data_IF_937707343623
#
_entry.id   IF_937707343623
#
_cell.length_a   1.000
_cell.length_b   1.000
_cell.length_c   1.000
_cell.angle_alpha   90.00
_cell.angle_beta   90.00
_cell.angle_gamma   90.00
#
_symmetry.space_group_name_H-M   'P 1'
#
loop_
_entity.id
_entity.type
_entity.pdbx_description
1 polymer ?
#
# COMPACT_ATOMS: atom_id res chain seq x y z
N UNK A 1 4.01 26.09 25.72
CA UNK A 1 4.45 25.01 24.75
C UNK A 1 4.00 24.61 23.77
N UNK A 2 4.39 24.13 22.43
CA UNK A 2 3.43 24.05 20.88
C UNK A 2 3.16 22.26 21.83
N UNK A 3 1.53 22.55 21.44
CA UNK A 3 1.18 21.14 21.31
C UNK A 3 1.56 20.44 20.00
N UNK A 4 1.70 18.81 20.20
CA UNK A 4 2.06 17.71 19.07
C UNK A 4 0.60 17.80 18.46
N UNK A 5 0.57 17.61 17.31
CA UNK A 5 -0.53 17.28 16.76
C UNK A 5 -0.36 15.45 16.40
N UNK A 6 -1.27 14.83 16.65
CA UNK A 6 -1.34 14.23 16.56
C UNK A 6 -1.75 13.15 15.15
N UNK A 7 -1.17 12.02 14.44
CA UNK A 7 -1.68 11.87 13.81
C UNK A 7 -2.93 10.79 13.65
N UNK A 8 -3.65 10.48 12.73
CA UNK A 8 -4.93 10.05 12.41
C UNK A 8 -4.46 8.74 11.48
N UNK A 9 -5.59 7.47 12.43
CA UNK A 9 -5.38 6.21 11.63
C UNK A 9 -4.95 6.41 9.95
N UNK A 10 -5.73 7.02 9.39
CA UNK A 10 -6.01 6.85 8.14
C UNK A 10 -4.12 7.69 7.55
N UNK A 11 -4.08 8.59 8.14
CA UNK A 11 -2.67 9.42 8.21
C UNK A 11 -0.87 8.67 7.80
N UNK A 12 -1.27 7.32 9.38
CA UNK A 12 -0.46 6.38 9.88
C UNK A 12 -0.43 6.04 8.61
N UNK A 13 -1.34 4.88 7.94
CA UNK A 13 -1.15 3.67 7.15
C UNK A 13 -0.66 4.27 5.75
N UNK A 14 -1.14 5.80 5.60
CA UNK A 14 -0.64 6.49 4.21
C UNK A 14 1.14 6.77 4.21
N UNK A 15 1.22 7.44 5.63
CA UNK A 15 2.80 7.41 6.16
C UNK A 15 3.93 5.86 6.00
N UNK A 16 3.22 5.05 6.49
CA UNK A 16 3.81 3.76 6.26
C UNK A 16 3.37 3.04 4.74
N UNK A 17 2.56 3.35 3.85
CA UNK A 17 2.39 3.40 2.54
C UNK A 17 3.71 3.68 1.82
N UNK A 18 3.77 5.00 2.36
CA UNK A 18 5.40 6.15 1.70
C UNK A 18 5.82 5.20 1.92
N UNK A 19 6.70 5.09 3.51
CA UNK A 19 7.74 4.23 3.94
C UNK A 19 8.29 3.17 2.94
N UNK A 20 7.10 2.00 2.42
CA UNK A 20 7.27 0.99 2.57
C UNK A 20 7.40 0.87 0.63
N UNK A 21 7.54 2.01 0.22
CA UNK A 21 7.89 2.69 -1.06
C UNK A 21 8.95 2.96 -1.56
N UNK A 22 9.75 3.33 -0.55
CA UNK A 22 11.08 3.86 -0.33
C UNK A 22 11.00 5.90 -0.92
N UNK A 23 9.67 6.25 -0.17
CA UNK A 23 9.58 7.23 -0.12
C UNK A 23 9.33 8.30 -2.05
N UNK A 24 9.20 6.96 -2.88
CA UNK A 24 9.03 7.73 -4.00
C UNK A 24 7.35 7.72 -4.02
N UNK A 25 7.17 9.21 -4.28
CA UNK A 25 5.56 9.59 -3.96
C UNK A 25 4.63 9.20 -5.44
N UNK A 26 5.33 9.00 -6.35
CA UNK A 26 4.50 8.52 -7.35
C UNK A 26 4.05 6.85 -7.15
N UNK A 27 5.03 6.30 -6.53
CA UNK A 27 4.94 5.24 -6.08
C UNK A 27 3.64 4.70 -4.64
N UNK A 28 3.58 6.02 -3.73
CA UNK A 28 2.90 5.80 -2.78
C UNK A 28 1.66 6.41 -3.52
N UNK A 29 1.24 7.00 -4.35
CA UNK A 29 -0.10 7.64 -4.98
C UNK A 29 -0.71 6.35 -5.32
N UNK A 30 -0.22 5.57 -6.08
CA UNK A 30 -0.54 4.06 -6.62
C UNK A 30 -1.45 3.39 -5.69
N UNK A 31 -0.25 3.59 -4.70
CA UNK A 31 -0.53 2.45 -3.67
C UNK A 31 -1.83 2.48 -2.66
N UNK A 32 -1.37 4.13 -2.07
CA UNK A 32 -2.78 4.65 -1.21
C UNK A 32 -4.04 5.08 -2.00
N UNK A 33 -3.86 5.09 -3.28
CA UNK A 33 -5.28 4.42 -4.39
C UNK A 33 -5.88 3.67 -4.19
N UNK A 34 -5.09 2.37 -4.30
CA UNK A 34 -5.39 1.07 -4.40
C UNK A 34 -6.11 0.42 -2.73
N UNK A 35 -5.29 0.59 -1.73
CA UNK A 35 -5.24 0.63 -0.55
C UNK A 35 -6.90 0.96 0.02
N UNK A 36 -6.66 2.74 -0.38
CA UNK A 36 -7.73 3.59 0.03
C UNK A 36 -8.58 3.35 1.36
N UNK A 37 -7.43 3.08 2.49
CA UNK A 37 -8.35 3.19 4.13
C UNK A 37 -8.58 1.86 4.48
N UNK A 38 -8.70 1.14 3.22
CA UNK A 38 -8.91 -0.85 4.02
C UNK A 38 -7.95 -1.44 4.31
N UNK A 39 -7.54 -2.14 5.34
CA UNK A 39 -6.40 -3.29 6.23
C UNK A 39 -6.40 -4.08 5.39
N UNK A 40 -7.65 -5.40 4.65
CA UNK A 40 -7.48 -6.10 3.81
C UNK A 40 -6.45 -5.55 2.94
N UNK A 41 -6.84 -4.59 1.99
CA UNK A 41 -6.19 -4.44 1.00
C UNK A 41 -4.55 -4.14 1.32
N UNK A 42 -4.38 -3.24 2.44
CA UNK A 42 -3.11 -2.99 2.86
C UNK A 42 -2.07 -4.17 2.85
N UNK A 43 -2.62 -5.09 3.77
CA UNK A 43 -1.88 -5.82 3.66
C UNK A 43 -1.56 -6.62 2.82
N UNK A 44 -2.49 -6.89 1.82
CA UNK A 44 -2.18 -7.77 0.71
C UNK A 44 -1.51 -6.83 -0.81
N UNK A 45 -1.20 -6.04 -0.46
CA UNK A 45 -0.51 -4.80 -0.86
C UNK A 45 0.82 -5.22 -0.28
N UNK A 46 1.21 -5.03 0.95
CA UNK A 46 2.42 -5.24 1.86
C UNK A 46 3.13 -6.97 0.93
N UNK A 47 2.38 -8.14 1.38
CA UNK A 47 2.43 -8.99 0.53
C UNK A 47 3.47 -9.27 -0.60
N UNK A 48 2.15 -8.58 -1.25
CA UNK A 48 2.73 -8.46 -3.27
C UNK A 48 3.79 -7.93 -3.23
N UNK A 49 3.92 -6.40 -2.90
CA UNK A 49 4.99 -5.73 -2.71
C UNK A 49 6.44 -6.28 -2.29
N UNK A 50 6.69 -7.07 -1.48
CA UNK A 50 7.57 -7.87 -1.30
C UNK A 50 8.50 -9.42 -2.12
N UNK A 51 6.91 -9.53 -3.17
CA UNK A 51 7.04 -10.72 -4.10
C UNK A 51 7.51 -9.83 -5.09
N UNK A 52 7.18 -8.43 -5.27
CA UNK A 52 7.71 -7.82 -6.21
C UNK A 52 9.21 -7.10 -6.61
N UNK A 53 9.82 -7.60 -5.18
CA UNK A 53 11.19 -6.70 -5.40
C UNK A 53 12.28 -6.91 -6.24
N UNK A 54 12.09 -8.18 -7.61
CA UNK A 54 13.05 -7.95 -8.45
C UNK A 54 12.26 -7.05 -9.73
N UNK A 55 11.58 -6.55 -9.52
CA UNK A 55 11.04 -4.99 -10.23
C UNK A 55 11.81 -3.61 -10.25
N UNK A 56 12.65 -2.97 -11.13
CA UNK A 56 14.05 -2.65 -11.06
C UNK A 56 13.31 -0.93 -10.39
N UNK A 57 12.45 -0.37 -10.90
CA UNK A 57 11.67 0.69 -9.87
C UNK A 57 10.85 0.91 -8.77
N UNK A 58 10.39 1.76 -7.88
CA UNK A 58 9.53 1.47 -7.15
C UNK A 58 8.07 1.58 -7.70
N UNK A 59 7.72 2.64 -8.74
CA UNK A 59 6.82 2.71 -9.28
C UNK A 59 6.03 1.08 -9.58
N UNK A 60 7.20 0.54 -11.02
CA UNK A 60 7.09 -0.87 -11.33
C UNK A 60 6.63 -1.73 -10.95
N UNK A 61 7.41 -1.76 -9.50
CA UNK A 61 7.38 -3.00 -8.30
C UNK A 61 5.97 -2.42 -7.36
N UNK A 62 5.08 -1.50 -7.15
CA UNK A 62 3.84 -1.06 -6.69
C UNK A 62 3.10 -1.68 -7.81
N UNK A 63 2.85 -1.23 -9.15
CA UNK A 63 2.62 -1.60 -10.26
C UNK A 63 2.15 -3.33 -10.64
N UNK A 64 3.07 -3.98 -10.32
CA UNK A 64 3.06 -5.31 -9.94
C UNK A 64 2.09 -5.73 -8.80
N UNK A 65 2.91 -5.30 -7.77
CA UNK A 65 1.84 -5.84 -6.30
C UNK A 65 0.58 -5.16 -6.28
N UNK A 66 0.47 -4.08 -6.49
CA UNK A 66 -1.16 -3.87 -6.13
C UNK A 66 -2.10 -5.16 -8.12
N UNK A 67 -1.83 -5.04 -8.64
CA UNK A 67 -2.24 -5.90 -9.82
C UNK A 67 -2.42 -7.61 -9.18
N UNK A 68 -1.18 -8.35 -8.67
CA UNK A 68 -1.26 -9.39 -7.74
C UNK A 68 -1.84 -9.29 -6.65
N UNK A 69 -2.62 -7.94 -6.00
CA UNK A 69 -2.86 -7.55 -5.04
C UNK A 69 -4.55 -7.64 -5.02
N UNK A 70 -4.71 -7.16 -5.93
CA UNK A 70 -6.22 -7.41 -6.89
C UNK A 70 -6.57 -8.75 -7.07
N UNK A 71 -5.86 -9.33 -7.74
CA UNK A 71 -6.09 -11.09 -8.07
C UNK A 71 -6.47 -11.56 -6.86
N UNK A 72 -5.08 -11.09 -5.29
CA UNK A 72 -5.79 -12.19 -4.48
C UNK A 72 -7.04 -11.89 -3.71
N UNK A 73 -7.46 -10.69 -3.65
CA UNK A 73 -8.47 -9.94 -3.21
C UNK A 73 -9.79 -10.46 -3.28
N UNK A 74 -9.85 -11.17 -4.36
CA UNK A 74 -10.64 -11.73 -4.91
C UNK A 74 -10.91 -13.49 -4.11
N UNK A 75 -9.87 -13.97 -3.69
CA UNK A 75 -9.92 -15.11 -2.53
C UNK A 75 -10.77 -14.50 -0.98
N UNK A 76 -11.13 -13.35 -0.85
CA UNK A 76 -11.48 -12.81 -0.17
C UNK A 76 -13.00 -12.31 0.02
N UNK A 77 -13.34 -11.54 -1.45
CA UNK A 77 -14.73 -11.46 -1.63
C UNK A 77 -15.82 -12.46 -2.20
N UNK A 78 -15.42 -13.53 -1.74
CA UNK A 78 -16.36 -15.23 -2.67
C UNK A 78 -16.72 -15.59 -1.07
N UNK A 79 -17.28 -15.13 -0.06
CA UNK A 79 -17.58 -15.05 1.30
C UNK A 79 -18.57 -13.81 1.83
N UNK A 80 -18.96 -13.21 0.98
CA UNK A 80 -20.04 -12.30 1.62
C UNK A 80 -21.08 -12.48 1.02
#
# INVERSE_FOLDING_TARGET
MAEITALTELQQMNLDILRLVQSDTAAAEKAITFVAGNKLKFELFKDQLVLAAAQPTPVSRVDKAVREAQEALTLFSTGA
#
